data_IF_150700931680
#
_entry.id   IF_150700931680
#
_cell.length_a   1.000
_cell.length_b   1.000
_cell.length_c   1.000
_cell.angle_alpha   90.00
_cell.angle_beta   90.00
_cell.angle_gamma   90.00
#
_symmetry.space_group_name_H-M   'P 1'
#
loop_
_entity.id
_entity.type
_entity.pdbx_description
1 polymer ?
#
# COMPACT_ATOMS: atom_id res chain seq x y z
N UNK A 1 2.66 -20.92 -15.01
CA UNK A 1 2.90 -20.37 -13.62
C UNK A 1 2.72 -19.55 -12.29
N UNK A 2 2.96 -20.02 -10.93
CA UNK A 2 2.59 -20.05 -9.87
C UNK A 2 2.27 -18.68 -9.68
N UNK A 3 1.14 -18.07 -9.24
CA UNK A 3 1.58 -16.93 -8.21
C UNK A 3 2.52 -16.53 -6.94
N UNK A 4 3.39 -16.20 -6.80
CA UNK A 4 4.29 -16.57 -5.36
C UNK A 4 3.82 -15.24 -4.65
N UNK A 5 3.73 -15.53 -3.30
CA UNK A 5 2.66 -14.76 -1.98
C UNK A 5 4.29 -14.07 -1.31
N UNK A 6 4.22 -13.27 -0.27
CA UNK A 6 5.08 -13.13 0.75
C UNK A 6 4.77 -11.91 1.62
N UNK A 7 5.19 -11.66 2.31
CA UNK A 7 5.52 -10.30 3.39
C UNK A 7 7.09 -9.32 3.25
N UNK A 8 6.58 -8.28 3.15
CA UNK A 8 7.83 -7.50 3.46
C UNK A 8 7.53 -6.34 4.82
N UNK A 9 8.70 -6.85 5.37
CA UNK A 9 8.44 -6.28 6.81
C UNK A 9 8.92 -4.58 6.65
N UNK A 10 8.35 -3.33 7.17
CA UNK A 10 8.82 -2.13 7.17
C UNK A 10 8.87 -1.59 8.75
N UNK A 11 9.36 -0.54 8.79
CA UNK A 11 8.98 0.05 9.92
C UNK A 11 8.03 0.70 10.06
N UNK A 12 7.13 0.97 10.94
CA UNK A 12 5.84 1.75 11.05
C UNK A 12 6.20 3.49 11.13
N UNK A 13 7.13 4.31 11.47
CA UNK A 13 7.16 5.12 10.93
C UNK A 13 8.92 5.30 10.54
N UNK A 14 8.81 6.32 9.58
CA UNK A 14 9.40 6.68 8.63
C UNK A 14 10.21 8.54 9.27
N UNK A 15 11.39 8.80 8.86
CA UNK A 15 11.81 10.33 8.97
C UNK A 15 11.34 10.92 8.30
N UNK A 16 11.34 12.29 8.14
CA UNK A 16 11.06 12.94 7.00
C UNK A 16 12.15 12.46 5.53
N UNK A 17 13.42 12.10 5.81
CA UNK A 17 14.34 11.82 4.70
C UNK A 17 13.86 9.93 4.48
N UNK A 18 13.24 9.58 4.94
CA UNK A 18 12.85 8.00 4.74
C UNK A 18 13.35 7.00 4.78
N UNK A 19 14.38 7.58 6.21
CA UNK A 19 15.30 6.91 7.04
C UNK A 19 14.74 6.13 8.11
N UNK A 20 14.89 4.85 8.55
CA UNK A 20 14.68 4.12 9.52
C UNK A 20 14.87 5.17 10.66
N UNK A 21 13.93 5.23 11.59
CA UNK A 21 14.24 5.89 12.76
C UNK A 21 15.35 5.37 13.72
N UNK A 22 16.40 5.58 13.89
CA UNK A 22 17.38 4.97 14.58
C UNK A 22 16.99 4.52 16.25
N UNK A 23 15.86 3.23 15.94
CA UNK A 23 15.68 2.83 17.60
C UNK A 23 14.87 1.48 16.66
N UNK A 24 15.83 0.03 17.68
CA UNK A 24 15.77 -1.17 17.26
C UNK A 24 13.96 -1.56 17.51
N UNK A 25 13.62 -0.69 18.36
CA UNK A 25 12.16 -1.03 19.14
C UNK A 25 11.29 -0.33 18.10
N UNK A 26 10.85 -0.01 17.04
CA UNK A 26 10.11 0.47 16.32
C UNK A 26 9.23 -1.00 15.92
N UNK A 27 8.00 -0.69 16.06
CA UNK A 27 7.31 -1.81 15.27
C UNK A 27 6.81 -1.94 14.13
N UNK A 28 7.00 -2.76 13.63
CA UNK A 28 6.90 -3.22 12.30
C UNK A 28 5.48 -3.25 11.53
N UNK A 29 5.46 -2.62 10.36
CA UNK A 29 4.28 -2.88 9.68
C UNK A 29 4.75 -4.23 8.73
N UNK A 30 3.82 -5.24 8.55
CA UNK A 30 4.15 -6.32 7.48
C UNK A 30 3.08 -6.38 5.94
N UNK A 31 3.86 -5.92 4.87
CA UNK A 31 3.66 -5.84 3.89
C UNK A 31 3.05 -7.13 2.99
N UNK A 32 1.61 -7.52 3.06
CA UNK A 32 1.33 -8.54 1.97
C UNK A 32 1.39 -8.13 0.67
N UNK A 33 2.29 -8.90 0.19
CA UNK A 33 2.69 -9.24 -1.44
C UNK A 33 2.06 -9.99 -2.40
N UNK A 34 2.18 -9.57 -3.55
CA UNK A 34 2.25 -11.09 -4.68
C UNK A 34 3.04 -10.95 -6.06
N UNK A 35 3.41 -11.72 -6.24
CA UNK A 35 4.27 -11.55 -7.49
C UNK A 35 3.89 -12.82 -8.59
N UNK A 36 3.20 -12.01 -9.67
CA UNK A 36 3.12 -13.11 -11.10
C UNK A 36 4.90 -12.50 -11.39
N UNK A 37 5.69 -13.61 -11.70
CA UNK A 37 6.36 -14.22 -12.27
C UNK A 37 6.47 -13.35 -13.90
N UNK A 38 8.03 -12.82 -14.30
CA UNK A 38 8.49 -12.84 -15.98
C UNK A 38 8.39 -14.06 -16.25
N UNK A 39 7.38 -14.58 -17.51
CA UNK A 39 7.58 -15.66 -18.23
C UNK A 39 9.46 -16.03 -18.96
N UNK A 40 10.37 -14.90 -19.27
CA UNK A 40 11.38 -14.87 -19.82
C UNK A 40 12.34 -14.18 -18.87
N UNK A 41 13.16 -13.38 -19.50
CA UNK A 41 14.24 -12.61 -19.28
C UNK A 41 13.80 -11.23 -18.50
N UNK A 42 13.66 -11.28 -17.36
CA UNK A 42 13.37 -10.57 -16.73
C UNK A 42 13.68 -8.98 -16.69
N UNK A 43 13.07 -7.82 -16.69
CA UNK A 43 13.80 -6.67 -17.25
C UNK A 43 13.33 -6.19 -16.00
N UNK A 44 12.61 -6.18 -14.95
CA UNK A 44 12.41 -5.48 -13.78
C UNK A 44 10.57 -5.93 -13.04
N UNK A 45 10.50 -5.40 -12.15
CA UNK A 45 9.00 -5.35 -11.57
C UNK A 45 8.16 -4.30 -11.99
N UNK A 46 6.50 -4.42 -12.17
CA UNK A 46 5.50 -3.63 -12.50
C UNK A 46 4.50 -3.59 -11.30
N UNK A 47 4.68 -2.47 -9.93
CA UNK A 47 4.65 -2.41 -8.99
C UNK A 47 2.62 -1.70 -9.30
N UNK A 48 1.87 -2.12 -9.21
CA UNK A 48 0.33 -1.72 -9.27
C UNK A 48 -0.30 -1.13 -8.15
N UNK A 49 -0.33 0.10 -8.04
CA UNK A 49 -0.52 0.91 -7.02
C UNK A 49 -2.16 0.98 -7.33
N UNK A 50 -3.00 0.73 -6.38
CA UNK A 50 -4.50 0.61 -6.31
C UNK A 50 -4.89 1.81 -5.52
N UNK A 51 -6.16 1.85 -6.40
CA UNK A 51 -6.84 3.05 -5.47
C UNK A 51 -7.21 3.03 -3.85
N UNK A 52 -8.93 3.22 -4.20
CA UNK A 52 -9.72 3.13 -2.77
C UNK A 52 -9.48 5.09 -1.96
N UNK A 53 -8.49 5.37 -1.05
CA UNK A 53 -7.88 4.37 -0.16
C UNK A 53 -8.45 3.14 0.10
N UNK A 54 -8.22 2.07 0.80
CA UNK A 54 -8.25 1.19 1.79
C UNK A 54 -8.93 -0.63 0.64
N UNK A 55 -8.54 -0.23 -0.42
CA UNK A 55 -8.46 -1.53 -1.30
C UNK A 55 -7.21 -2.79 -1.30
N UNK A 56 -7.54 -3.33 -0.73
CA UNK A 56 -6.65 -4.49 -1.30
C UNK A 56 -6.25 -4.29 -2.76
N UNK A 57 -4.99 -5.14 -2.47
CA UNK A 57 -4.22 -4.73 -4.31
C UNK A 57 -2.85 -6.25 -4.18
N UNK A 58 -3.56 -7.09 -3.60
CA UNK A 58 -2.50 -8.13 -3.73
C UNK A 58 -3.06 -9.04 -4.90
N UNK A 59 -4.44 -8.45 -5.22
CA UNK A 59 -5.49 -8.97 -6.31
C UNK A 59 -5.70 -7.91 -7.06
N UNK A 60 -4.07 -7.16 -7.86
CA UNK A 60 -5.03 -6.34 -8.38
C UNK A 60 -5.67 -6.16 -10.06
N UNK A 61 -6.53 -5.48 -10.00
CA UNK A 61 -7.36 -5.49 -11.19
C UNK A 61 -6.77 -5.82 -12.76
N UNK A 62 -6.26 -6.50 -13.05
CA UNK A 62 -5.50 -6.93 -14.56
C UNK A 62 -6.45 -7.67 -15.05
N UNK A 63 -7.10 -7.42 -15.86
CA UNK A 63 -7.34 -7.98 -17.07
C UNK A 63 -6.42 -8.93 -17.79
N UNK A 64 -6.54 -9.75 -18.05
CA UNK A 64 -5.12 -10.60 -18.41
C UNK A 64 -5.41 -10.51 -20.15
N UNK A 65 -5.77 -9.91 -20.47
CA UNK A 65 -5.71 -9.16 -21.93
C UNK A 65 -4.69 -8.77 -22.43
N UNK A 66 -4.62 -8.41 -23.47
CA UNK A 66 -3.36 -8.35 -24.56
C UNK A 66 -2.41 -7.34 -24.22
N UNK A 67 -2.34 -6.22 -23.06
CA UNK A 67 -0.91 -5.57 -22.68
C UNK A 67 -0.39 -6.28 -21.67
N UNK A 68 -1.26 -6.97 -20.73
CA UNK A 68 -0.73 -7.45 -19.15
C UNK A 68 0.10 -8.93 -19.80
N UNK A 69 -0.79 -9.62 -20.61
CA UNK A 69 0.30 -10.73 -21.24
C UNK A 69 1.31 -10.24 -22.04
N UNK A 70 1.46 -9.53 -22.69
CA UNK A 70 2.92 -8.82 -22.97
C UNK A 70 4.08 -8.26 -22.00
N UNK A 71 3.23 -7.63 -21.25
CA UNK A 71 4.36 -7.13 -20.06
C UNK A 71 4.81 -8.22 -19.55
N UNK A 72 4.19 -9.28 -18.93
CA UNK A 72 4.37 -10.68 -18.44
C UNK A 72 5.54 -11.19 -19.11
N UNK A 73 5.61 -11.16 -19.99
CA UNK A 73 6.64 -11.63 -21.34
C UNK A 73 8.47 -11.10 -20.39
N UNK A 74 8.65 -10.15 -19.92
CA UNK A 74 10.11 -9.97 -19.38
C UNK A 74 9.82 -8.86 -17.70
N UNK A 75 8.33 -8.90 -17.58
CA UNK A 75 8.17 -7.95 -16.21
C UNK A 75 7.42 -8.67 -14.96
N UNK A 76 7.86 -8.80 -14.00
CA UNK A 76 7.25 -9.09 -12.48
C UNK A 76 6.15 -8.51 -12.73
N UNK A 77 4.71 -9.03 -12.24
CA UNK A 77 3.84 -7.81 -12.32
C UNK A 77 3.55 -8.25 -10.27
N UNK A 78 3.98 -6.83 -9.66
CA UNK A 78 3.79 -6.72 -7.77
C UNK A 78 2.29 -6.27 -7.84
N UNK A 79 1.61 -7.15 -6.81
CA UNK A 79 0.65 -6.98 -6.16
C UNK A 79 0.93 -6.21 -5.02
N UNK A 80 0.03 -5.34 -3.66
CA UNK A 80 0.60 -5.64 -2.66
C UNK A 80 -0.77 -4.33 -1.86
N UNK A 81 -0.55 -5.30 -0.48
CA UNK A 81 -1.99 -4.55 0.25
C UNK A 81 -1.20 -3.42 0.88
N UNK A 82 -1.79 -2.07 1.13
CA UNK A 82 -1.33 -0.90 1.60
C UNK A 82 -0.84 -1.49 3.32
N UNK A 83 -0.04 -0.36 3.60
CA UNK A 83 -0.41 -0.52 5.19
C UNK A 83 -2.02 -0.30 5.97
N UNK A 84 -2.09 -0.91 6.84
CA UNK A 84 -2.94 -1.03 7.67
C UNK A 84 -4.65 -1.29 6.40
N UNK A 85 -4.14 -2.49 5.03
CA UNK A 85 -5.03 -2.83 4.34
C UNK A 85 -5.31 -4.27 4.12
N UNK A 86 -6.51 -4.86 3.97
CA UNK A 86 -6.04 -5.98 3.42
C UNK A 86 -5.03 -7.40 4.27
N UNK A 87 -4.60 -8.05 3.74
CA UNK A 87 -3.96 -9.05 4.65
C UNK A 87 -2.64 -8.27 5.10
N UNK A 88 -2.11 -7.18 4.82
CA UNK A 88 -1.02 -6.30 5.94
C UNK A 88 -1.36 -6.13 7.23
N UNK A 89 -0.33 -6.29 8.17
CA UNK A 89 -0.68 -5.84 9.20
C UNK A 89 0.26 -4.84 9.77
N UNK A 90 -0.23 -4.00 11.18
CA UNK A 90 -2.00 -4.58 11.80
C UNK A 90 -3.11 -3.34 10.73
N UNK A 91 -3.69 -4.29 11.01
CA UNK A 91 -4.82 -4.02 9.94
C UNK A 91 -5.76 -2.83 10.73
N UNK A 92 -6.27 -2.08 9.93
CA UNK A 92 -7.48 -0.65 10.56
C UNK A 92 -8.66 -1.86 11.06
N UNK A 93 -8.62 -1.85 12.23
CA UNK A 93 -10.09 -2.20 12.68
C UNK A 93 -10.89 -1.23 13.60
N UNK A 94 -11.92 -0.85 13.06
CA UNK A 94 -12.90 0.64 13.40
C UNK A 94 -14.34 -0.17 13.60
N UNK A 95 -14.56 -1.78 13.95
CA UNK A 95 -15.75 -2.09 14.08
C UNK A 95 -15.94 -2.17 15.40
N UNK A 96 -17.60 -1.36 15.68
CA UNK A 96 -18.13 -1.16 17.10
C UNK A 96 -18.60 -2.96 17.45
N UNK A 97 -18.16 -2.97 19.25
CA UNK A 97 -18.50 -4.58 19.57
C UNK A 97 -20.35 -4.58 19.62
N UNK A 98 -20.93 -3.47 19.37
CA UNK A 98 -22.55 -3.46 19.78
C UNK A 98 -22.96 -2.52 18.87
N UNK A 99 -23.44 -3.04 17.84
CA UNK A 99 -24.56 -2.22 17.09
C UNK A 99 -25.80 -2.13 17.48
N UNK A 100 -26.08 -2.69 19.29
CA UNK A 100 -27.46 -2.25 19.49
C UNK A 100 -28.32 -0.86 18.73
N UNK A 101 -29.38 -1.54 18.45
CA UNK A 101 -30.08 0.02 17.39
C UNK A 101 -29.48 1.16 18.77
N UNK A 102 -29.18 1.94 18.81
CA UNK A 102 -28.81 2.95 18.88
C UNK A 102 -30.05 4.20 18.80
N UNK A 103 -30.92 4.28 19.81
CA UNK A 103 -31.97 5.18 19.13
C UNK A 103 -31.85 6.43 19.91
N UNK A 104 -32.00 7.48 19.16
CA UNK A 104 -31.67 8.78 20.12
C UNK A 104 -30.08 9.50 20.13
N UNK A 105 -28.82 8.87 19.48
CA UNK A 105 -27.50 8.96 19.38
C UNK A 105 -27.65 10.59 18.20
N UNK A 106 -26.90 11.07 18.71
CA UNK A 106 -26.73 12.28 17.71
C UNK A 106 -25.07 12.05 16.71
N UNK A 107 -25.52 12.34 15.49
CA UNK A 107 -24.71 11.61 14.50
C UNK A 107 -22.72 12.12 15.33
N UNK A 108 -22.65 13.03 15.71
CA UNK A 108 -21.30 13.52 16.57
C UNK A 108 -21.16 12.25 17.28
N UNK A 109 -22.09 11.74 18.03
CA UNK A 109 -21.45 11.02 19.09
C UNK A 109 -21.42 9.39 18.34
N UNK A 110 -22.01 9.23 17.11
CA UNK A 110 -21.95 7.99 16.41
C UNK A 110 -20.28 8.37 16.05
N UNK A 111 -19.74 9.36 15.25
CA UNK A 111 -18.79 9.77 15.10
C UNK A 111 -17.87 9.37 15.85
N UNK A 112 -17.82 9.64 17.28
CA UNK A 112 -16.51 9.67 18.38
C UNK A 112 -16.70 8.23 18.52
N UNK A 113 -17.63 7.76 18.97
CA UNK A 113 -17.88 6.32 19.04
C UNK A 113 -16.80 5.68 17.68
N UNK A 114 -17.15 5.90 16.80
CA UNK A 114 -16.67 4.75 15.64
C UNK A 114 -15.10 5.21 15.82
N UNK A 115 -14.23 6.68 15.87
CA UNK A 115 -13.04 6.96 16.02
C UNK A 115 -12.44 6.49 17.30
N UNK A 116 -13.17 6.71 18.46
CA UNK A 116 -12.71 6.06 19.91
C UNK A 116 -12.73 4.26 19.44
N UNK A 117 -13.53 3.19 18.58
CA UNK A 117 -13.39 2.29 18.24
C UNK A 117 -12.14 2.03 17.57
N UNK A 118 -11.85 2.57 16.33
CA UNK A 118 -10.55 2.86 15.21
C UNK A 118 -9.54 2.85 16.65
N UNK A 119 -9.18 3.69 17.50
CA UNK A 119 -7.97 4.32 18.34
C UNK A 119 -8.28 2.92 19.03
N UNK A 120 -8.59 2.62 19.81
CA UNK A 120 -8.87 0.79 20.46
C UNK A 120 -8.67 -0.35 20.28
N UNK A 121 -9.17 -0.43 18.98
CA UNK A 121 -9.10 -1.62 18.29
C UNK A 121 -7.75 -1.72 17.15
N UNK A 122 -7.16 -0.82 16.79
CA UNK A 122 -5.85 -0.54 16.12
C UNK A 122 -4.89 0.04 16.72
N UNK A 123 -4.99 0.63 17.75
CA UNK A 123 -3.75 1.72 18.28
C UNK A 123 -4.01 3.10 17.80
N UNK A 124 -3.75 3.90 18.80
CA UNK A 124 -3.72 5.05 18.38
C UNK A 124 -1.76 5.10 17.34
N UNK A 125 -0.72 4.64 17.79
CA UNK A 125 0.41 4.77 17.18
C UNK A 125 0.51 4.24 15.83
N UNK A 126 -0.47 3.45 15.49
CA UNK A 126 -0.48 2.87 14.40
C UNK A 126 -1.57 3.72 13.50
N UNK A 127 -2.91 4.05 13.93
CA UNK A 127 -3.37 5.33 13.08
C UNK A 127 -3.01 6.49 13.07
N UNK A 128 -1.51 6.88 13.86
CA UNK A 128 -0.83 8.29 13.47
C UNK A 128 0.10 7.91 12.23
N UNK A 129 0.14 6.86 12.34
CA UNK A 129 0.94 6.51 10.76
C UNK A 129 0.87 5.59 9.56
N UNK A 130 -0.35 5.97 9.35
CA UNK A 130 -1.03 4.56 8.11
C UNK A 130 -1.45 5.62 7.01
N UNK A 131 -0.94 7.03 7.35
CA UNK A 131 -1.02 8.05 5.85
C UNK A 131 -0.30 7.45 4.63
N UNK A 132 -0.49 8.93 3.73
CA UNK A 132 -0.15 8.23 2.58
C UNK A 132 1.42 9.13 1.97
N UNK A 133 1.70 9.54 3.80
CA UNK A 133 3.42 9.66 4.17
C UNK A 133 4.21 8.38 4.03
N UNK A 134 3.77 7.59 4.93
CA UNK A 134 4.68 6.49 5.14
C UNK A 134 4.11 5.55 4.03
N UNK A 135 3.10 5.98 3.04
CA UNK A 135 2.33 4.60 1.92
C UNK A 135 3.92 4.91 0.75
N UNK A 136 4.33 5.90 0.83
CA UNK A 136 5.31 6.51 -0.11
C UNK A 136 6.67 5.66 0.36
N UNK A 137 7.06 5.93 1.34
CA UNK A 137 8.31 4.93 2.01
C UNK A 137 8.38 3.46 1.81
N UNK A 138 6.74 3.12 2.00
CA UNK A 138 6.50 1.64 1.88
C UNK A 138 7.08 1.19 0.37
N UNK A 139 6.31 1.67 -0.99
CA UNK A 139 6.78 1.49 -2.25
C UNK A 139 8.10 1.72 -2.58
N UNK A 140 9.03 2.68 -1.85
CA UNK A 140 10.31 2.41 -2.03
C UNK A 140 10.88 1.59 -1.38
N UNK A 141 10.49 1.28 0.04
CA UNK A 141 10.78 -0.53 0.55
C UNK A 141 10.84 -1.37 -0.25
N UNK A 142 9.23 -1.32 -1.12
CA UNK A 142 9.27 -2.66 -1.94
C UNK A 142 10.12 -2.57 -3.30
N UNK A 143 10.32 -1.56 -3.89
CA UNK A 143 11.13 -1.44 -4.75
C UNK A 143 12.69 -1.96 -4.32
N UNK A 144 13.36 -1.59 -3.48
CA UNK A 144 14.50 -2.15 -3.22
C UNK A 144 14.27 -3.11 -3.13
N UNK A 145 13.45 -4.04 -2.16
CA UNK A 145 13.12 -5.14 -1.32
C UNK A 145 13.18 -6.27 -3.10
N UNK A 146 12.87 -5.47 -4.17
CA UNK A 146 12.39 -6.11 -5.22
C UNK A 146 14.21 -6.18 -6.33
N UNK A 147 14.81 -5.19 -5.88
CA UNK A 147 16.41 -5.43 -6.51
C UNK A 147 16.10 -4.19 -7.66
N UNK A 148 15.02 -3.48 -7.59
CA UNK A 148 15.11 -2.64 -9.07
C UNK A 148 15.55 -1.62 -8.87
N UNK A 149 16.57 -0.91 -10.02
CA UNK A 149 16.93 0.47 -9.73
C UNK A 149 15.98 1.71 -9.73
N UNK A 150 14.89 1.27 -10.50
CA UNK A 150 14.02 2.64 -10.62
C UNK A 150 12.92 1.84 -10.33
N UNK A 151 11.91 2.63 -9.96
CA UNK A 151 10.25 2.63 -10.03
C UNK A 151 10.06 2.46 -11.64
N UNK A 152 8.90 0.82 -12.14
CA UNK A 152 7.85 0.99 -12.82
C UNK A 152 6.61 0.75 -11.74
N UNK A 153 5.92 1.77 -12.44
CA UNK A 153 4.42 1.56 -11.75
C UNK A 153 3.37 2.38 -12.40
N UNK A 154 2.38 1.67 -12.01
CA UNK A 154 0.79 1.90 -13.04
C UNK A 154 0.28 1.77 -11.83
N UNK A 155 -0.46 3.45 -11.36
CA UNK A 155 -1.72 3.60 -10.16
C UNK A 155 -2.36 3.98 -10.89
N UNK A 156 -3.52 3.95 -9.92
CA UNK A 156 -5.18 3.94 -10.00
C UNK A 156 -5.95 4.65 -8.77
N UNK A 157 -7.10 5.81 -9.05
CA UNK A 157 -7.60 6.58 -8.56
C UNK A 157 -6.45 7.21 -7.22
N UNK A 158 -6.76 7.09 -6.43
CA UNK A 158 -5.95 7.63 -5.35
C UNK A 158 -4.64 6.71 -5.05
N UNK A 159 -4.40 5.84 -5.63
CA UNK A 159 -3.16 5.36 -6.19
C UNK A 159 -1.95 6.44 -6.41
N UNK A 160 -3.15 7.30 -7.54
CA UNK A 160 -2.25 8.52 -8.43
C UNK A 160 -1.67 9.54 -7.38
N UNK A 161 -2.23 9.67 -6.50
CA UNK A 161 -1.98 11.17 -5.38
C UNK A 161 -0.62 10.24 -4.73
N UNK A 162 -0.40 9.09 -4.22
CA UNK A 162 0.33 8.21 -3.66
C UNK A 162 1.53 8.38 -4.89
N UNK A 163 1.61 7.91 -6.28
CA UNK A 163 2.14 7.87 -6.66
C UNK A 163 3.20 9.29 -7.47
N UNK A 164 2.04 10.64 -7.50
CA UNK A 164 2.61 11.79 -7.63
C UNK A 164 3.74 12.13 -5.63
N UNK A 165 3.00 12.13 -4.91
CA UNK A 165 4.00 12.28 -3.97
C UNK A 165 5.64 11.28 -3.96
N UNK A 166 5.25 10.34 -4.61
CA UNK A 166 6.26 9.27 -4.51
C UNK A 166 7.61 10.00 -5.57
N UNK A 167 6.69 10.61 -6.83
CA UNK A 167 7.85 11.45 -7.88
C UNK A 167 8.45 12.43 -7.23
N UNK A 168 7.58 13.15 -6.38
CA UNK A 168 8.59 14.08 -5.98
C UNK A 168 9.27 14.10 -4.94
N UNK A 169 8.81 12.97 -3.84
CA UNK A 169 10.05 12.58 -2.77
C UNK A 169 11.63 11.60 -3.63
N UNK A 170 11.20 11.37 -4.42
CA UNK A 170 12.15 10.35 -5.38
C UNK A 170 12.31 10.31 -6.96
N UNK A 171 12.35 11.57 -7.23
CA UNK A 171 12.45 11.87 -8.91
C UNK A 171 13.71 10.75 -9.74
N UNK A 172 14.95 10.66 -8.84
CA UNK A 172 15.60 10.02 -9.83
C UNK A 172 15.52 8.32 -9.46
N UNK A 173 14.34 8.24 -8.56
CA UNK A 173 14.38 6.66 -8.41
C UNK A 173 13.19 6.14 -9.69
N UNK A 174 12.58 6.98 -10.17
CA UNK A 174 11.77 6.98 -11.12
C UNK A 174 12.45 6.08 -12.93
N UNK A 175 11.52 5.53 -13.00
CA UNK A 175 11.97 4.68 -14.48
C UNK A 175 10.63 5.29 -15.59
N UNK A 176 9.42 4.49 -15.04
CA UNK A 176 7.86 5.25 -15.90
C UNK A 176 6.80 4.80 -15.24
N UNK A 177 5.88 5.75 -14.87
CA UNK A 177 4.62 5.81 -13.85
C UNK A 177 3.30 5.97 -14.85
N UNK A 178 2.42 5.30 -15.06
CA UNK A 178 1.38 5.49 -15.39
C UNK A 178 0.57 5.95 -14.25
N UNK A 179 -0.16 6.82 -14.89
CA UNK A 179 -1.43 7.39 -13.86
C UNK A 179 -3.02 7.45 -14.45
N UNK A 180 -3.82 6.41 -13.92
CA UNK A 180 -5.13 6.38 -14.55
C UNK A 180 -6.25 6.47 -13.60
N UNK A 181 -7.29 7.69 -13.77
CA UNK A 181 -8.16 8.32 -12.86
C UNK A 181 -7.49 9.28 -11.40
N UNK A 182 -6.84 10.36 -12.46
CA UNK A 182 -5.86 11.04 -11.51
C UNK A 182 -6.32 11.73 -10.29
N UNK A 183 -6.16 12.22 -9.46
CA UNK A 183 -6.29 12.64 -8.29
C UNK A 183 -5.67 13.83 -8.10
N UNK A 184 -6.22 15.45 -8.24
CA UNK A 184 -5.68 16.54 -7.68
C UNK A 184 -6.04 16.86 -6.52
#
# INVERSE_FOLDING_TARGET
>A
PELLCGYLSVPLKYTDTGKDVSDENIPLVRLAMTKLPAKSKRKGSVIIISGGPGLPGINPYINFDWPVTNLRESWDIIGFDPRGVGQSFPAINCQQSNQERLVNVSEKQLILQKINACIHNTGAEVIRHIGSHEAVYDIERIRQALGDKQLTAVAYSYGTQIAALYAERFPSSIRSIVFDGVVD
#
